data_IF_513151862671
#
_entry.id   IF_513151862671
#
_cell.length_a   1.000
_cell.length_b   1.000
_cell.length_c   1.000
_cell.angle_alpha   90.00
_cell.angle_beta   90.00
_cell.angle_gamma   90.00
#
_symmetry.space_group_name_H-M   'P 1'
#
loop_
_entity.id
_entity.type
_entity.pdbx_description
1 polymer ?
#
# COMPACT_ATOMS: atom_id res chain seq x y z
N UNK A 1 -20.39 8.86 -21.32
CA UNK A 1 -20.01 8.31 -19.89
C UNK A 1 -19.41 9.12 -19.29
N UNK A 2 -18.96 10.14 -18.56
CA UNK A 2 -17.72 11.11 -17.96
C UNK A 2 -17.46 9.76 -16.75
N UNK A 3 -16.26 9.19 -17.03
CA UNK A 3 -15.60 8.43 -16.04
C UNK A 3 -15.34 8.95 -14.61
N UNK A 4 -15.85 8.54 -13.54
CA UNK A 4 -16.22 8.83 -12.40
C UNK A 4 -14.40 9.82 -12.21
N UNK A 5 -15.04 11.04 -11.35
CA UNK A 5 -14.05 11.99 -11.25
C UNK A 5 -12.66 11.38 -10.23
N UNK A 6 -12.76 10.57 -9.62
CA UNK A 6 -11.98 9.50 -8.66
C UNK A 6 -10.65 9.40 -9.63
N UNK A 7 -9.66 9.90 -8.75
CA UNK A 7 -8.06 9.55 -9.04
C UNK A 7 -7.45 8.84 -8.22
N UNK A 8 -6.77 7.70 -8.70
CA UNK A 8 -6.16 6.53 -7.81
C UNK A 8 -4.83 6.72 -8.67
N UNK A 9 -3.56 7.06 -7.51
CA UNK A 9 -2.10 6.97 -7.48
C UNK A 9 -1.71 5.37 -6.75
N UNK A 10 -0.74 5.13 -7.40
CA UNK A 10 -0.23 3.48 -6.99
C UNK A 10 1.13 4.08 -6.93
N UNK A 11 2.37 3.24 -6.00
CA UNK A 11 3.55 2.93 -6.10
C UNK A 11 3.83 1.45 -5.90
N UNK A 12 4.46 0.59 -7.20
CA UNK A 12 5.03 -0.45 -6.81
C UNK A 12 5.42 -0.38 -8.08
N UNK A 13 5.78 -2.38 -8.86
CA UNK A 13 6.77 -2.90 -9.28
C UNK A 13 6.55 -2.78 -11.48
N UNK A 14 7.66 -2.65 -12.39
CA UNK A 14 6.80 -1.99 -13.26
C UNK A 14 5.68 -3.16 -14.26
N UNK A 15 6.52 -4.25 -13.38
CA UNK A 15 5.74 -5.57 -14.02
C UNK A 15 4.29 -5.56 -13.89
N UNK A 16 4.05 -4.97 -13.16
CA UNK A 16 2.74 -4.95 -12.43
C UNK A 16 1.94 -6.29 -12.17
N UNK A 17 2.60 -7.03 -11.45
CA UNK A 17 2.34 -8.12 -10.38
C UNK A 17 1.91 -7.96 -9.30
N UNK A 18 1.91 -7.05 -8.40
CA UNK A 18 2.04 -6.28 -6.96
C UNK A 18 0.21 -6.22 -6.82
N UNK A 19 0.21 -6.05 -4.97
CA UNK A 19 -1.38 -6.04 -4.74
C UNK A 19 -2.03 -4.67 -5.33
N UNK A 20 -1.10 -3.43 -5.28
CA UNK A 20 -1.27 -2.24 -5.86
C UNK A 20 -1.60 -2.04 -7.05
N UNK A 21 -0.95 -2.70 -7.87
CA UNK A 21 -1.07 -2.53 -9.13
C UNK A 21 -2.45 -3.14 -9.73
N UNK A 22 -2.57 -4.13 -9.22
CA UNK A 22 -4.29 -5.11 -9.22
C UNK A 22 -5.47 -4.30 -8.72
N UNK A 23 -5.17 -3.28 -7.38
CA UNK A 23 -5.76 -2.31 -7.69
C UNK A 23 -6.29 -1.41 -8.49
N UNK A 24 -5.31 -0.56 -9.05
CA UNK A 24 -5.11 -0.01 -10.08
C UNK A 24 -5.93 -0.29 -11.06
N UNK A 25 -5.51 -1.75 -12.00
CA UNK A 25 -6.32 -2.31 -12.67
C UNK A 25 -8.16 -2.52 -12.25
N UNK A 26 -8.73 -2.47 -11.63
CA UNK A 26 -9.76 -2.71 -11.23
C UNK A 26 -10.49 -1.59 -11.08
N UNK A 27 -9.88 -0.43 -10.37
CA UNK A 27 -10.44 1.05 -10.08
C UNK A 27 -10.58 1.39 -11.56
N UNK A 28 -9.44 1.31 -12.86
CA UNK A 28 -9.59 1.63 -14.05
C UNK A 28 -10.59 0.68 -14.79
N UNK A 29 -10.68 -0.30 -14.56
CA UNK A 29 -12.55 -1.13 -15.09
C UNK A 29 -13.18 -0.53 -14.77
N UNK A 30 -13.58 0.31 -13.67
CA UNK A 30 -14.57 0.69 -12.81
C UNK A 30 -14.54 2.31 -13.28
N UNK A 31 -13.96 2.58 -14.13
CA UNK A 31 -14.29 4.19 -14.56
C UNK A 31 -13.08 5.08 -13.97
N UNK A 32 -12.22 4.97 -12.89
CA UNK A 32 -11.13 5.88 -11.88
C UNK A 32 -10.20 6.37 -12.74
N UNK A 33 -9.29 7.35 -12.89
CA UNK A 33 -8.61 7.80 -13.66
C UNK A 33 -6.87 6.73 -12.71
N UNK A 34 -6.00 6.33 -13.29
CA UNK A 34 -5.51 5.67 -12.81
C UNK A 34 -3.67 6.11 -12.89
N UNK A 35 -2.80 5.80 -12.11
CA UNK A 35 -1.08 6.20 -12.88
C UNK A 35 -0.68 5.52 -11.37
N UNK A 36 0.54 4.61 -11.92
CA UNK A 36 1.29 3.50 -11.29
C UNK A 36 2.78 4.60 -11.58
N UNK A 37 3.43 4.58 -10.38
CA UNK A 37 4.51 5.37 -10.24
C UNK A 37 5.51 3.89 -9.59
N UNK A 38 6.16 3.94 -10.94
CA UNK A 38 7.46 2.70 -10.23
C UNK A 38 8.72 3.26 -11.01
N UNK A 39 9.88 2.33 -11.39
CA UNK A 39 10.76 2.63 -11.57
C UNK A 39 11.12 2.99 -13.46
N UNK A 40 12.43 3.62 -13.96
CA UNK A 40 12.48 3.64 -14.99
C UNK A 40 12.17 2.27 -15.99
N UNK A 41 12.25 2.38 -17.40
CA UNK A 41 12.28 1.49 -18.38
C UNK A 41 13.36 0.83 -17.88
N UNK A 42 14.22 -0.29 -17.92
CA UNK A 42 15.27 -1.22 -18.05
C UNK A 42 16.44 -0.79 -16.66
N UNK A 43 15.25 -0.18 -15.58
CA UNK A 43 15.93 0.12 -14.33
C UNK A 43 15.26 -0.89 -13.43
N UNK A 44 16.34 -1.91 -12.25
CA UNK A 44 15.99 -2.46 -11.03
C UNK A 44 15.29 -1.36 -10.16
N UNK A 45 13.85 -1.93 -9.89
CA UNK A 45 12.88 -1.47 -9.17
C UNK A 45 13.99 -1.72 -7.30
N UNK A 46 14.08 -2.65 -7.08
CA UNK A 46 15.23 -2.38 -5.49
C UNK A 46 16.37 -1.33 -5.24
N UNK A 47 16.91 -0.60 -6.40
CA UNK A 47 18.10 -0.12 -6.70
C UNK A 47 17.33 1.16 -7.53
N UNK A 48 16.56 1.50 -8.07
CA UNK A 48 16.30 2.65 -8.68
C UNK A 48 16.67 4.20 -8.44
N UNK A 49 16.44 5.01 -8.88
CA UNK A 49 16.80 6.67 -8.82
C UNK A 49 15.27 6.59 -7.91
N UNK A 50 15.13 6.57 -7.21
CA UNK A 50 13.93 7.54 -6.36
C UNK A 50 14.04 8.66 -6.13
N UNK A 51 14.90 9.73 -6.39
CA UNK A 51 15.54 10.80 -6.19
C UNK A 51 14.63 11.71 -7.10
N UNK A 52 14.72 11.05 -8.26
CA UNK A 52 14.14 11.49 -10.10
C UNK A 52 12.32 11.43 -9.80
N UNK A 53 11.93 10.43 -8.67
CA UNK A 53 10.79 10.29 -8.69
C UNK A 53 9.77 12.31 -8.28
N UNK A 54 9.25 12.73 -9.54
CA UNK A 54 8.00 13.75 -9.10
C UNK A 54 7.35 13.53 -8.46
N UNK A 55 6.90 13.08 -6.94
CA UNK A 55 5.62 12.86 -5.98
C UNK A 55 4.53 13.63 -6.54
N UNK A 56 5.02 15.11 -6.36
CA UNK A 56 4.28 16.62 -6.76
C UNK A 56 3.41 16.17 -7.58
N UNK A 57 4.08 16.28 -8.91
CA UNK A 57 3.49 15.96 -10.09
C UNK A 57 2.60 14.69 -10.07
N UNK A 58 3.33 13.77 -9.68
CA UNK A 58 2.67 12.21 -9.62
C UNK A 58 1.25 12.41 -8.65
N UNK A 59 1.39 12.96 -7.61
CA UNK A 59 -0.07 13.22 -6.66
C UNK A 59 -0.94 14.41 -6.69
N UNK A 60 -0.64 15.32 -7.45
CA UNK A 60 -1.64 16.38 -8.17
C UNK A 60 -2.97 15.93 -8.15
N UNK A 61 -3.72 16.46 -7.60
CA UNK A 61 -5.39 16.28 -7.51
C UNK A 61 -5.90 14.70 -7.13
N UNK A 62 -4.77 13.46 -6.56
CA UNK A 62 -4.93 12.11 -6.75
C UNK A 62 -5.78 12.22 -5.11
N UNK A 63 -6.64 11.39 -5.53
CA UNK A 63 -8.01 11.32 -4.14
C UNK A 63 -7.63 10.38 -2.77
N UNK A 64 -6.49 9.42 -3.84
CA UNK A 64 -6.33 8.13 -2.96
C UNK A 64 -4.65 7.53 -3.67
N UNK A 65 -3.68 7.19 -2.69
CA UNK A 65 -2.52 6.92 -2.54
C UNK A 65 -2.53 5.35 -2.01
N UNK A 66 -2.32 4.28 -3.40
CA UNK A 66 -2.56 3.13 -2.93
C UNK A 66 -0.79 2.48 -2.76
N UNK A 67 -0.89 1.67 -2.11
CA UNK A 67 0.46 0.95 -1.79
C UNK A 67 0.61 -0.81 -1.39
N UNK A 68 1.30 -1.10 -1.17
CA UNK A 68 1.51 -2.39 0.03
C UNK A 68 2.97 -2.32 0.97
N UNK A 69 2.42 -3.04 1.96
CA UNK A 69 3.74 -3.23 2.88
C UNK A 69 4.97 -3.99 2.11
N UNK A 70 4.72 -5.16 1.29
CA UNK A 70 5.82 -5.95 0.74
C UNK A 70 7.06 -4.91 0.07
N UNK A 71 6.31 -3.54 -1.00
CA UNK A 71 6.86 -3.07 -1.62
C UNK A 71 7.96 -2.31 -0.97
N UNK A 72 7.52 -1.97 0.83
CA UNK A 72 8.50 -1.17 1.37
C UNK A 72 9.84 -2.03 2.08
N UNK A 73 10.28 -3.19 1.73
CA UNK A 73 11.22 -4.28 1.24
C UNK A 73 11.64 -5.07 0.69
N UNK A 74 11.36 -4.50 -0.68
CA UNK A 74 12.21 -4.55 -1.96
C UNK A 74 13.19 -4.71 -2.44
N UNK A 75 13.94 -3.36 -1.78
CA UNK A 75 15.10 -2.64 -1.49
C UNK A 75 15.24 -0.77 -0.96
N UNK A 76 16.47 -0.84 -0.51
CA UNK A 76 16.66 0.80 0.06
C UNK A 76 15.51 1.79 -0.77
N UNK A 77 16.03 1.84 -2.36
CA UNK A 77 15.58 2.30 -3.08
C UNK A 77 14.08 2.62 -3.12
N UNK A 78 13.56 1.24 -3.26
CA UNK A 78 11.77 1.27 -2.68
C UNK A 78 11.45 1.76 -1.72
N UNK A 79 12.38 1.26 -1.06
CA UNK A 79 11.71 1.79 0.90
C UNK A 79 12.09 3.39 0.95
N UNK A 80 12.75 3.96 0.14
CA UNK A 80 12.58 5.66 0.15
C UNK A 80 11.67 6.34 -0.57
N UNK A 81 11.30 5.71 -1.84
CA UNK A 81 10.36 6.28 -2.71
C UNK A 81 9.05 5.66 -1.81
N UNK A 82 9.13 4.72 -1.45
CA UNK A 82 7.22 4.48 -0.41
C UNK A 82 7.24 5.21 0.64
N UNK A 83 8.20 5.86 1.36
CA UNK A 83 8.29 6.99 2.42
C UNK A 83 7.86 8.18 1.40
N UNK A 84 8.42 8.59 0.49
CA UNK A 84 8.36 9.91 0.53
C UNK A 84 7.00 9.93 -0.49
N UNK A 85 6.73 8.62 -1.45
CA UNK A 85 4.81 8.88 -1.56
C UNK A 85 4.01 8.80 -0.59
N UNK A 86 3.98 8.14 0.57
CA UNK A 86 2.85 8.38 1.66
C UNK A 86 3.41 9.61 2.41
N UNK A 87 4.55 10.33 2.33
CA UNK A 87 4.45 11.69 2.73
C UNK A 87 3.96 12.77 2.38
N UNK A 88 4.44 12.45 0.34
CA UNK A 88 3.65 13.73 -0.96
C UNK A 88 2.06 13.32 -0.59
N UNK A 89 1.74 12.06 -0.54
CA UNK A 89 0.61 11.80 -0.70
C UNK A 89 -0.19 12.99 0.29
N UNK A 90 0.06 12.69 1.97
CA UNK A 90 -0.34 13.52 2.95
C UNK A 90 -0.37 14.68 2.28
N UNK A 91 0.45 15.35 1.72
CA UNK A 91 1.16 16.91 1.65
C UNK A 91 -0.13 17.50 0.41
N UNK A 92 -0.05 16.76 -0.46
CA UNK A 92 -0.81 16.90 -1.75
C UNK A 92 -2.81 16.64 -1.29
N UNK A 93 -2.92 16.00 0.00
CA UNK A 93 -4.28 15.70 0.40
C UNK A 93 -4.91 14.05 0.20
N UNK A 94 -3.78 13.67 -0.45
CA UNK A 94 -4.09 11.84 -0.97
C UNK A 94 -4.48 11.01 0.47
N UNK A 95 -5.44 10.36 -0.12
CA UNK A 95 -5.32 9.24 1.33
C UNK A 95 -4.55 8.49 0.92
N UNK A 96 -4.08 7.48 2.23
CA UNK A 96 -3.15 6.23 1.94
C UNK A 96 -3.88 5.48 2.33
N UNK A 97 -3.96 4.50 1.21
CA UNK A 97 -4.32 3.40 1.38
C UNK A 97 -3.14 2.36 1.56
N UNK A 98 -2.84 1.63 2.97
CA UNK A 98 -1.89 0.26 2.66
C UNK A 98 -2.69 -1.17 2.61
N UNK A 99 -1.85 -1.67 1.90
CA UNK A 99 -2.01 -2.94 1.76
C UNK A 99 -1.18 -3.97 2.50
N UNK A 100 -1.78 -4.34 3.85
CA UNK A 100 -0.87 -5.49 4.45
C UNK A 100 -0.91 -6.79 3.70
N UNK A 101 -0.39 -7.36 2.92
CA UNK A 101 0.40 -8.16 1.97
C UNK A 101 0.89 -9.21 2.19
N UNK A 102 1.41 -10.23 2.07
CA UNK A 102 2.85 -11.61 2.26
C UNK A 102 3.62 -10.92 1.17
N UNK A 103 4.68 -10.99 1.95
CA UNK A 103 6.08 -10.90 1.29
C UNK A 103 6.39 -12.10 0.33
N UNK A 104 7.29 -12.06 -0.51
CA UNK A 104 7.55 -13.32 -1.72
C UNK A 104 8.01 -14.09 -0.41
N UNK A 105 9.28 -13.69 0.44
CA UNK A 105 9.90 -14.59 1.36
C UNK A 105 9.19 -14.52 2.70
N UNK A 106 8.50 -15.39 3.47
CA UNK A 106 7.43 -15.08 4.27
C UNK A 106 8.34 -15.06 5.82
N UNK A 107 9.96 -15.34 5.54
CA UNK A 107 10.41 -14.97 7.23
C UNK A 107 10.52 -13.92 7.18
N UNK A 108 10.55 -13.00 5.77
CA UNK A 108 10.56 -11.37 6.35
C UNK A 108 9.56 -10.72 6.24
N UNK A 109 8.02 -11.48 6.94
CA UNK A 109 6.87 -11.01 7.40
C UNK A 109 7.10 -10.05 9.01
N UNK A 110 7.82 -9.95 9.42
CA UNK A 110 7.98 -9.16 10.34
C UNK A 110 9.01 -7.81 9.89
N UNK A 111 9.58 -7.77 8.96
CA UNK A 111 9.88 -6.45 8.42
C UNK A 111 8.95 -5.50 7.78
N UNK A 112 8.52 -6.41 6.91
CA UNK A 112 7.09 -5.93 6.32
C UNK A 112 6.12 -5.29 6.89
N UNK A 113 5.70 -6.27 8.09
CA UNK A 113 4.81 -5.27 9.49
C UNK A 113 5.67 -4.21 10.29
N UNK A 114 6.46 -4.14 10.44
CA UNK A 114 7.17 -3.13 11.15
C UNK A 114 7.17 -1.79 10.49
N UNK A 115 7.22 -2.11 8.92
CA UNK A 115 7.48 -1.28 8.62
C UNK A 115 6.32 0.10 7.86
N UNK A 116 4.84 -1.09 8.27
CA UNK A 116 3.42 -0.75 8.30
C UNK A 116 3.13 0.08 9.52
N UNK A 117 3.86 -0.69 10.85
CA UNK A 117 3.96 0.14 12.41
C UNK A 117 4.48 1.39 12.07
N UNK A 118 5.77 1.59 11.75
CA UNK A 118 6.03 2.88 11.47
C UNK A 118 5.59 4.23 11.38
N UNK A 119 4.40 3.86 10.19
CA UNK A 119 3.97 4.58 9.42
C UNK A 119 2.31 4.74 9.57
N UNK A 120 1.98 3.69 10.44
CA UNK A 120 0.42 3.27 10.46
C UNK A 120 -0.41 4.86 10.87
N UNK A 121 0.04 5.87 11.55
CA UNK A 121 -0.72 6.97 11.61
C UNK A 121 -0.84 7.52 10.46
N UNK A 122 -0.40 7.30 9.59
CA UNK A 122 -0.45 8.22 7.98
C UNK A 122 -1.16 7.40 7.36
N UNK A 123 -1.55 6.25 7.58
CA UNK A 123 -2.72 5.19 6.73
C UNK A 123 -4.02 5.87 7.45
N UNK A 124 -5.15 5.70 6.36
CA UNK A 124 -6.46 6.35 5.79
C UNK A 124 -7.08 4.88 6.25
N UNK A 125 -6.91 3.68 4.85
CA UNK A 125 -7.26 2.70 5.44
C UNK A 125 -6.32 1.51 5.02
N UNK A 126 -6.34 0.40 6.30
CA UNK A 126 -5.49 -0.61 5.97
C UNK A 126 -6.76 -1.86 6.01
N UNK A 127 -6.09 -2.70 4.34
CA UNK A 127 -6.31 -3.45 4.10
C UNK A 127 -5.37 -4.66 4.69
N UNK A 128 -6.10 -5.54 5.31
CA UNK A 128 -5.00 -6.59 5.28
C UNK A 128 -5.79 -7.97 4.37
N UNK A 129 -4.77 -8.92 3.70
CA UNK A 129 -4.52 -10.20 3.19
C UNK A 129 -5.68 -10.79 4.06
N UNK A 130 -6.37 -11.45 3.38
CA UNK A 130 -6.84 -12.84 4.46
C UNK A 130 -5.58 -14.09 4.59
N UNK A 131 -4.56 -13.92 3.84
CA UNK A 131 -3.88 -14.85 4.05
C UNK A 131 -2.65 -14.57 5.16
N UNK A 132 -2.19 -12.81 5.10
CA UNK A 132 -1.83 -12.15 6.13
C UNK A 132 -2.19 -12.00 7.35
N UNK A 133 -3.70 -12.14 7.64
CA UNK A 133 -4.13 -12.26 8.90
C UNK A 133 -3.65 -12.88 9.87
N UNK A 134 -3.52 -14.08 9.58
CA UNK A 134 -2.84 -15.34 10.59
C UNK A 134 -1.55 -15.17 11.20
N UNK A 135 -0.68 -14.81 10.21
CA UNK A 135 0.93 -14.50 10.32
C UNK A 135 0.90 -13.52 11.04
N UNK A 136 0.18 -12.38 10.92
CA UNK A 136 0.00 -10.87 11.38
C UNK A 136 -0.56 -10.83 13.40
N UNK A 137 -1.28 -11.68 13.15
CA UNK A 137 -1.81 -12.24 14.63
C UNK A 137 -1.10 -12.63 15.52
N UNK A 138 -0.12 -13.33 15.11
CA UNK A 138 1.04 -14.25 15.71
C UNK A 138 2.39 -13.33 16.15
N UNK A 139 2.82 -12.27 14.94
CA UNK A 139 3.40 -10.96 15.54
C UNK A 139 2.91 -10.41 16.07
N UNK A 140 1.84 -9.95 16.42
CA UNK A 140 1.31 -8.68 17.43
C UNK A 140 1.00 -9.64 18.91
N UNK A 141 0.43 -11.37 18.71
CA UNK A 141 0.52 -11.91 20.35
C UNK A 141 -1.22 -11.60 20.08
N UNK A 142 -1.87 -11.08 19.46
CA UNK A 142 -3.11 -11.00 19.73
C UNK A 142 -4.09 -11.98 18.51
N UNK A 143 -5.60 -12.72 19.40
CA UNK A 143 -5.79 -13.48 18.46
C UNK A 143 -6.71 -13.05 17.57
N UNK A 144 -6.95 -13.48 16.04
CA UNK A 144 -7.12 -13.26 14.97
C UNK A 144 -8.17 -12.58 14.33
N UNK A 145 -9.55 -13.12 15.62
CA UNK A 145 -11.12 -12.05 15.71
C UNK A 145 -10.72 -10.62 16.18
N UNK A 146 -9.83 -10.42 16.98
CA UNK A 146 -9.52 -9.41 17.95
C UNK A 146 -8.37 -8.50 17.11
N UNK A 147 -7.77 -8.77 15.80
CA UNK A 147 -6.72 -8.07 15.25
C UNK A 147 -6.99 -7.08 14.64
N UNK A 148 -7.92 -6.60 13.87
CA UNK A 148 -8.37 -5.69 13.24
C UNK A 148 -8.77 -4.48 14.00
N UNK A 149 -9.37 -4.85 15.32
CA UNK A 149 -10.55 -3.80 16.10
C UNK A 149 -8.44 -3.11 16.79
N UNK A 150 -7.57 -4.16 17.67
CA UNK A 150 -6.73 -3.83 17.88
C UNK A 150 -6.01 -2.78 17.18
N UNK A 151 -5.60 -3.72 15.73
CA UNK A 151 -5.26 -2.01 14.78
C UNK A 151 -5.57 -0.99 15.10
N UNK A 152 -6.93 -1.17 14.63
CA UNK A 152 -7.89 0.20 14.69
C UNK A 152 -7.73 1.13 15.64
N UNK A 153 -7.93 0.71 17.13
CA UNK A 153 -7.23 1.05 18.31
C UNK A 153 -6.12 1.64 18.78
N UNK A 154 -5.31 0.97 18.37
CA UNK A 154 -3.66 1.24 18.80
C UNK A 154 -3.33 2.16 17.75
N UNK A 155 -3.13 1.83 16.39
CA UNK A 155 -2.80 2.42 15.48
C UNK A 155 -3.79 3.90 14.77
N UNK A 156 -4.97 4.08 15.62
CA UNK A 156 -5.85 4.96 15.27
C UNK A 156 -5.79 5.02 13.56
N UNK A 157 -5.64 3.96 13.28
CA UNK A 157 -6.14 4.05 11.12
C UNK A 157 -7.61 4.12 11.44
N UNK A 158 -8.38 5.12 10.52
CA UNK A 158 -9.18 5.12 10.24
C UNK A 158 -10.35 3.95 10.13
N UNK A 159 -9.89 2.97 9.04
CA UNK A 159 -10.43 1.95 8.54
C UNK A 159 -9.66 0.81 8.57
N UNK A 160 -9.82 -0.31 9.43
CA UNK A 160 -9.02 -1.54 9.12
C UNK A 160 -9.92 -2.26 8.58
N UNK A 161 -9.76 -3.20 7.66
CA UNK A 161 -10.34 -4.10 7.29
C UNK A 161 -9.76 -5.32 6.59
N UNK A 162 -10.31 -6.34 6.24
CA UNK A 162 -10.23 -7.41 5.24
C UNK A 162 -10.96 -8.02 4.21
N UNK A 163 -11.04 -9.27 3.87
CA UNK A 163 -12.00 -9.65 3.35
C UNK A 163 -12.41 -10.71 3.80
N UNK A 164 -13.95 -10.70 3.82
CA UNK A 164 -14.31 -12.12 4.67
C UNK A 164 -13.84 -13.95 4.37
N UNK A 165 -13.27 -14.35 4.94
CA UNK A 165 -13.02 -15.40 4.32
C UNK A 165 -14.57 -16.61 4.25
N UNK A 166 -15.33 -15.96 4.55
CA UNK A 166 -17.04 -16.43 3.83
C UNK A 166 -17.03 -15.93 2.74
N UNK A 167 -16.39 -16.91 1.96
CA UNK A 167 -16.82 -16.48 0.35
C UNK A 167 -17.19 -17.99 -0.26
N UNK A 168 -18.62 -18.12 -0.51
CA UNK A 168 -18.90 -19.17 -1.02
C UNK A 168 -18.60 -20.02 -2.23
#
# INVERSE_FOLDING_TARGET
>A
MSGSDVSIVAFGRPDCDDAQSNVLLAAAALGATTRLVTSSEGEDFSSMDHGSIDWRDALDGAHWFVTSASTAIEGEAARFAWGAGMTFGELEGARTVMIADLPEDPSRLAECWGAVIERIRQVHVLFIDPAALGPISRLEGVDKSELLNEIRLRGLVPHVCTLDGQSE
#
